data_IF_142164408188
#
_entry.id   IF_142164408188
#
_cell.length_a   1.000
_cell.length_b   1.000
_cell.length_c   1.000
_cell.angle_alpha   90.00
_cell.angle_beta   90.00
_cell.angle_gamma   90.00
#
_symmetry.space_group_name_H-M   'P 1'
#
loop_
_entity.id
_entity.type
_entity.pdbx_description
1 polymer ?
#
# COMPACT_ATOMS: atom_id res chain seq x y z
N UNK A 1 81.30 -10.21 -24.44
CA UNK A 1 81.11 -10.68 -23.41
C UNK A 1 80.47 -9.91 -22.60
N UNK A 2 79.45 -8.68 -23.24
CA UNK A 2 78.54 -7.93 -22.54
C UNK A 2 77.43 -8.03 -23.46
N UNK A 3 77.28 -8.19 -24.30
CA UNK A 3 75.45 -8.80 -24.87
C UNK A 3 74.69 -9.62 -24.05
N UNK A 4 75.82 -10.65 -23.68
CA UNK A 4 75.06 -11.95 -23.64
C UNK A 4 74.68 -11.42 -22.15
N UNK A 5 75.20 -10.99 -21.33
CA UNK A 5 74.73 -10.37 -20.13
C UNK A 5 73.79 -9.06 -19.77
N UNK A 6 73.47 -8.32 -21.15
CA UNK A 6 72.74 -7.77 -21.50
C UNK A 6 71.09 -8.18 -22.23
N UNK A 7 71.43 -9.47 -22.17
CA UNK A 7 70.19 -10.34 -22.85
C UNK A 7 69.49 -11.06 -21.63
N UNK A 8 70.51 -11.40 -20.87
CA UNK A 8 70.39 -12.38 -19.52
C UNK A 8 69.15 -11.20 -18.68
N UNK A 9 69.94 -9.73 -18.39
CA UNK A 9 68.96 -9.23 -17.75
C UNK A 9 68.00 -8.68 -18.32
N UNK A 10 67.44 -8.72 -19.31
CA UNK A 10 66.60 -8.21 -20.08
C UNK A 10 65.19 -9.60 -20.01
N UNK A 11 66.03 -10.58 -20.31
CA UNK A 11 64.84 -12.20 -19.79
C UNK A 11 64.56 -12.11 -18.62
N UNK A 12 65.17 -11.57 -17.52
CA UNK A 12 64.98 -11.71 -15.85
C UNK A 12 63.90 -10.63 -15.87
N UNK A 13 64.11 -9.14 -16.79
CA UNK A 13 63.71 -8.37 -16.40
C UNK A 13 61.94 -8.66 -17.10
N UNK A 14 61.86 -8.98 -18.17
CA UNK A 14 60.84 -9.36 -18.83
C UNK A 14 59.72 -11.04 -18.02
N UNK A 15 60.54 -11.54 -17.49
CA UNK A 15 59.95 -12.79 -16.77
C UNK A 15 59.28 -12.31 -14.99
N UNK A 16 59.94 -10.95 -14.67
CA UNK A 16 59.50 -10.15 -13.18
C UNK A 16 58.09 -9.33 -14.31
N UNK A 17 57.85 -8.71 -15.23
CA UNK A 17 57.33 -8.23 -15.67
C UNK A 17 56.13 -8.62 -15.90
N UNK A 18 56.52 -10.27 -16.91
CA UNK A 18 55.23 -10.90 -17.06
C UNK A 18 54.43 -11.67 -15.75
N UNK A 19 55.22 -12.17 -14.54
CA UNK A 19 54.86 -12.30 -13.25
C UNK A 19 53.78 -11.18 -12.95
N UNK A 20 54.18 -9.92 -12.60
CA UNK A 20 53.52 -9.37 -12.13
C UNK A 20 51.93 -8.96 -13.02
N UNK A 21 52.12 -9.22 -14.13
CA UNK A 21 50.79 -8.65 -15.16
C UNK A 21 49.91 -9.91 -14.77
N UNK A 22 50.36 -11.56 -14.18
CA UNK A 22 49.90 -12.32 -14.11
C UNK A 22 49.09 -12.16 -12.62
N UNK A 23 49.69 -11.52 -11.69
CA UNK A 23 49.03 -11.89 -10.37
C UNK A 23 47.99 -10.39 -10.64
N UNK A 24 48.23 -9.69 -11.80
CA UNK A 24 47.28 -8.10 -11.68
C UNK A 24 46.07 -8.49 -12.45
N UNK A 25 46.37 -9.53 -13.05
CA UNK A 25 44.74 -10.32 -13.69
C UNK A 25 44.08 -11.34 -12.89
N UNK A 26 45.26 -11.72 -11.77
CA UNK A 26 44.14 -12.45 -10.80
C UNK A 26 43.70 -11.77 -9.97
N UNK A 27 44.31 -10.44 -9.57
CA UNK A 27 42.99 -10.15 -8.61
C UNK A 27 41.65 -9.43 -9.68
N UNK A 28 42.21 -8.69 -10.85
CA UNK A 28 41.21 -8.00 -11.70
C UNK A 28 40.00 -9.34 -11.89
N UNK A 29 40.25 -10.40 -11.98
CA UNK A 29 39.37 -11.49 -11.79
C UNK A 29 38.07 -11.50 -10.82
N UNK A 30 39.36 -11.61 -9.44
CA UNK A 30 38.44 -11.51 -8.24
C UNK A 30 38.03 -10.75 -7.57
N UNK A 31 38.33 -9.21 -8.22
CA UNK A 31 37.47 -8.32 -8.24
C UNK A 31 36.12 -8.17 -9.12
N UNK A 32 36.18 -8.48 -10.44
CA UNK A 32 35.15 -8.91 -11.56
C UNK A 32 34.15 -9.39 -10.76
N UNK A 33 34.34 -11.19 -9.70
CA UNK A 33 33.59 -11.87 -8.93
C UNK A 33 33.03 -11.35 -8.07
N UNK A 34 33.68 -10.82 -7.44
CA UNK A 34 33.13 -10.21 -6.07
C UNK A 34 32.22 -9.01 -6.92
N UNK A 35 32.43 -7.86 -7.77
CA UNK A 35 31.54 -6.89 -8.63
C UNK A 35 30.09 -7.83 -8.93
N UNK A 36 30.26 -8.63 -9.66
CA UNK A 36 29.11 -9.75 -10.18
C UNK A 36 27.95 -10.31 -9.07
N UNK A 37 28.61 -10.50 -8.00
CA UNK A 37 28.16 -11.50 -6.66
C UNK A 37 27.38 -9.97 -5.81
N UNK A 38 28.00 -8.96 -5.80
CA UNK A 38 27.16 -7.39 -5.75
C UNK A 38 26.21 -7.39 -6.11
N UNK A 39 26.16 -7.53 -7.42
CA UNK A 39 25.23 -6.46 -8.65
C UNK A 39 24.07 -7.41 -8.54
N UNK A 40 24.41 -9.08 -8.43
CA UNK A 40 23.21 -10.18 -8.63
C UNK A 40 22.42 -9.92 -7.07
N UNK A 41 22.90 -9.71 -5.88
CA UNK A 41 22.60 -9.24 -4.49
C UNK A 41 21.56 -8.11 -4.51
N UNK A 42 21.95 -6.99 -5.12
CA UNK A 42 21.44 -5.82 -5.48
C UNK A 42 20.32 -5.87 -6.06
N UNK A 43 20.13 -7.10 -7.46
CA UNK A 43 18.93 -7.07 -8.17
C UNK A 43 17.94 -7.75 -8.18
N UNK A 44 18.56 -9.06 -6.84
CA UNK A 44 17.76 -9.98 -6.07
C UNK A 44 16.51 -9.04 -4.79
N UNK A 45 17.40 -8.18 -4.47
CA UNK A 45 16.82 -6.72 -3.41
C UNK A 45 15.95 -6.31 -4.10
N UNK A 46 16.13 -5.45 -5.51
CA UNK A 46 15.03 -4.64 -5.87
C UNK A 46 14.06 -5.29 -6.36
N UNK A 47 14.63 -6.33 -6.90
CA UNK A 47 12.99 -7.40 -7.38
C UNK A 47 12.36 -8.12 -6.07
N UNK A 48 12.93 -7.94 -4.94
CA UNK A 48 12.16 -8.59 -3.90
C UNK A 48 11.09 -7.05 -3.16
N UNK A 49 11.62 -5.56 -3.00
CA UNK A 49 11.22 -4.34 -2.90
C UNK A 49 10.28 -4.29 -3.87
N UNK A 50 10.17 -4.89 -4.91
CA UNK A 50 8.92 -4.70 -6.34
C UNK A 50 7.85 -5.27 -6.02
N UNK A 51 8.19 -6.94 -5.60
CA UNK A 51 7.04 -7.83 -5.31
C UNK A 51 6.48 -7.03 -4.09
N UNK A 52 6.99 -6.95 -3.00
CA UNK A 52 6.54 -5.86 -2.19
C UNK A 52 5.78 -4.96 -2.15
N UNK A 53 5.99 -4.07 -3.25
CA UNK A 53 5.28 -2.87 -3.60
C UNK A 53 3.95 -3.22 -3.79
N UNK A 54 4.12 -4.57 -4.77
CA UNK A 54 3.09 -4.86 -5.73
C UNK A 54 1.99 -5.29 -5.19
N UNK A 55 2.14 -6.16 -3.91
CA UNK A 55 1.44 -6.83 -2.86
C UNK A 55 0.72 -5.84 -2.39
N UNK A 56 1.35 -4.37 -1.42
CA UNK A 56 1.06 -3.58 -0.80
C UNK A 56 0.13 -2.75 -1.41
N UNK A 57 0.48 -2.57 -3.17
CA UNK A 57 -0.65 -1.63 -3.51
C UNK A 57 -1.72 -2.45 -4.17
N UNK A 58 -1.86 -3.99 -4.20
CA UNK A 58 -3.01 -4.55 -4.23
C UNK A 58 -3.69 -4.48 -3.47
N UNK A 59 -3.35 -4.89 -2.15
CA UNK A 59 -4.05 -4.53 -0.82
C UNK A 59 -4.20 -3.38 -0.54
N UNK A 60 -3.70 -2.49 -0.52
CA UNK A 60 -4.83 -1.04 -0.66
C UNK A 60 -5.71 -0.70 -1.29
N UNK A 61 -5.71 -0.88 -2.69
CA UNK A 61 -6.56 -1.19 -3.97
C UNK A 61 -7.90 -1.76 -3.92
N UNK A 62 -7.66 -3.22 -3.10
CA UNK A 62 -8.50 -3.80 -3.05
C UNK A 62 -9.04 -3.69 -1.64
N UNK A 63 -9.00 -2.88 -0.43
CA UNK A 63 -9.40 -2.31 0.40
C UNK A 63 -10.11 -1.30 0.43
N UNK A 64 -9.33 -0.12 -0.90
CA UNK A 64 -9.98 0.86 -1.05
C UNK A 64 -11.56 0.48 -1.82
N UNK A 65 -11.54 -0.16 -2.77
CA UNK A 65 -12.77 -0.38 -3.10
C UNK A 65 -13.80 -1.14 -2.27
N UNK A 66 -13.52 -2.01 -1.66
CA UNK A 66 -14.39 -2.95 -0.25
C UNK A 66 -14.75 -1.40 0.17
N UNK A 67 -13.87 -0.55 0.69
CA UNK A 67 -14.85 -0.02 1.07
C UNK A 67 -15.62 1.55 0.88
N UNK A 68 -15.19 1.80 -0.55
CA UNK A 68 -16.59 2.19 -1.16
C UNK A 68 -17.31 1.83 -1.07
N UNK A 69 -17.44 0.50 -1.81
CA UNK A 69 -19.11 -0.40 -1.75
C UNK A 69 -20.05 -0.14 -0.54
N UNK A 70 -19.23 -0.65 0.52
CA UNK A 70 -19.67 -0.57 1.71
C UNK A 70 -20.13 1.19 2.21
N UNK A 71 -19.53 2.13 1.51
CA UNK A 71 -20.11 4.15 1.75
C UNK A 71 -20.93 3.61 0.54
N UNK A 72 -20.98 3.26 -0.61
CA UNK A 72 -22.23 3.55 -1.36
C UNK A 72 -23.09 2.75 -0.93
N UNK A 73 -23.77 1.64 0.04
CA UNK A 73 -24.97 1.02 0.38
C UNK A 73 -25.80 1.85 1.48
N UNK A 74 -24.71 2.85 2.45
CA UNK A 74 -25.37 3.43 3.02
C UNK A 74 -25.62 4.73 2.26
N UNK A 75 -24.68 5.43 1.79
CA UNK A 75 -25.41 6.27 0.51
C UNK A 75 -26.54 6.28 -0.19
N UNK A 76 -26.71 4.62 -0.31
CA UNK A 76 -27.79 4.89 -1.23
C UNK A 76 -28.72 4.72 -0.11
N UNK A 77 -28.81 3.85 0.98
CA UNK A 77 -30.19 3.90 1.74
C UNK A 77 -30.55 5.05 2.32
N UNK A 78 -29.47 5.94 2.89
CA UNK A 78 -29.62 7.38 3.05
C UNK A 78 -30.68 8.54 2.22
N UNK A 79 -30.08 7.67 0.81
CA UNK A 79 -30.71 8.37 -0.44
C UNK A 79 -32.24 7.99 -0.25
N UNK A 80 -32.87 7.25 0.39
CA UNK A 80 -33.79 6.27 0.04
C UNK A 80 -34.73 6.73 1.04
N UNK A 81 -34.29 7.40 2.64
CA UNK A 81 -34.97 7.66 3.76
C UNK A 81 -35.28 9.24 3.17
N UNK A 82 -34.15 9.97 2.56
CA UNK A 82 -34.37 11.68 2.08
C UNK A 82 -35.74 11.47 1.19
N UNK A 83 -35.55 10.34 -0.17
CA UNK A 83 -36.74 10.41 -1.13
C UNK A 83 -38.01 10.00 0.04
N UNK A 84 -38.10 9.23 0.81
CA UNK A 84 -39.42 8.61 1.91
C UNK A 84 -39.75 10.54 2.26
N UNK A 85 -39.07 10.99 3.06
CA UNK A 85 -39.19 12.44 3.56
C UNK A 85 -39.70 13.84 2.93
N UNK A 86 -39.38 13.44 1.46
CA UNK A 86 -39.39 14.28 0.38
C UNK A 86 -40.92 14.09 -0.64
N UNK A 87 -41.43 12.80 -0.16
CA UNK A 87 -42.79 12.50 -0.55
C UNK A 87 -43.48 12.35 0.77
N UNK A 88 -43.16 13.08 1.79
CA UNK A 88 -43.86 13.25 3.15
C UNK A 88 -44.41 11.58 3.45
N UNK A 89 -43.97 10.29 3.19
CA UNK A 89 -44.65 9.22 3.34
C UNK A 89 -43.89 8.20 4.86
N UNK A 90 -44.52 8.76 5.58
CA UNK A 90 -44.21 8.59 7.06
C UNK A 90 -44.07 7.21 7.42
N UNK A 91 -45.49 7.01 6.27
CA UNK A 91 -45.09 5.27 7.05
C UNK A 91 -44.52 4.62 6.98
N UNK A 92 -43.40 4.83 5.82
CA UNK A 92 -42.11 4.09 5.36
C UNK A 92 -40.86 4.23 6.50
N UNK A 93 -41.17 5.53 7.10
CA UNK A 93 -39.78 6.34 7.51
C UNK A 93 -39.52 5.60 8.76
N UNK A 94 -40.01 4.99 9.29
CA UNK A 94 -39.47 4.01 10.27
C UNK A 94 -38.11 2.83 9.77
N UNK A 95 -39.23 1.81 8.74
CA UNK A 95 -38.19 1.18 8.53
C UNK A 95 -37.29 1.19 7.26
N UNK A 96 -37.21 2.68 6.72
CA UNK A 96 -35.84 2.91 5.98
C UNK A 96 -34.82 3.30 6.91
N UNK A 97 -35.34 4.16 8.41
CA UNK A 97 -34.42 4.40 9.22
C UNK A 97 -33.80 3.33 9.81
N UNK A 98 -34.52 1.98 10.01
CA UNK A 98 -34.01 0.68 10.49
C UNK A 98 -33.11 0.11 9.13
N UNK A 99 -33.31 0.26 8.43
CA UNK A 99 -32.38 0.23 7.29
C UNK A 99 -30.92 0.31 6.91
N UNK A 100 -30.97 2.08 7.34
CA UNK A 100 -29.97 2.73 7.24
C UNK A 100 -29.02 2.74 8.39
N UNK A 101 -29.75 2.31 9.90
CA UNK A 101 -29.15 1.89 10.65
C UNK A 101 -28.46 0.35 10.56
N UNK A 102 -28.90 -0.07 10.21
CA UNK A 102 -28.09 -1.66 10.02
C UNK A 102 -27.32 -1.85 8.80
N UNK A 103 -27.17 -0.67 7.81
CA UNK A 103 -26.03 -0.62 7.06
C UNK A 103 -24.77 0.12 7.57
N UNK A 104 -25.46 1.03 8.34
CA UNK A 104 -24.01 1.78 9.21
C UNK A 104 -23.34 1.27 10.42
N UNK A 105 -24.42 0.26 10.95
CA UNK A 105 -23.66 -0.86 11.69
C UNK A 105 -22.95 -2.00 11.20
N UNK A 106 -23.20 -1.95 10.30
CA UNK A 106 -22.52 -3.17 9.21
C UNK A 106 -21.22 -2.77 8.85
N UNK A 107 -21.25 -1.17 8.31
CA UNK A 107 -19.68 -0.47 7.86
C UNK A 107 -19.03 -0.39 9.01
N UNK A 108 -19.63 0.01 10.49
CA UNK A 108 -18.90 0.05 11.52
C UNK A 108 -18.14 -1.31 12.12
N UNK A 109 -18.49 -2.28 11.70
CA UNK A 109 -18.04 -3.68 12.24
C UNK A 109 -17.09 -3.80 10.98
N UNK A 110 -17.51 -3.04 9.88
CA UNK A 110 -16.00 -3.52 8.96
C UNK A 110 -14.71 -2.33 9.35
N UNK A 111 -15.06 -1.17 9.39
CA UNK A 111 -13.98 -0.51 9.74
C UNK A 111 -13.37 -0.75 11.67
N UNK A 112 -13.91 -1.71 12.48
CA UNK A 112 -13.60 -1.96 13.68
C UNK A 112 -14.09 -0.64 14.58
N UNK A 113 -15.31 -0.25 14.12
CA UNK A 113 -15.64 1.41 14.82
C UNK A 113 -16.96 1.06 16.03
N UNK A 114 -16.72 1.35 16.79
CA UNK A 114 -18.05 1.31 18.15
C UNK A 114 -19.15 2.46 17.62
N UNK A 115 -20.04 2.28 17.42
CA UNK A 115 -21.19 3.22 17.06
C UNK A 115 -21.49 3.49 19.01
N UNK A 116 -21.82 5.03 18.75
CA UNK A 116 -22.23 5.40 20.40
C UNK A 116 -23.74 5.84 20.00
N UNK A 117 -24.27 5.34 20.57
CA UNK A 117 -26.14 5.87 20.17
C UNK A 117 -26.11 6.98 20.93
N UNK A 118 -26.83 7.92 19.90
CA UNK A 118 -26.86 9.54 20.71
C UNK A 118 -27.51 9.18 21.54
N UNK A 119 -27.81 9.90 22.56
CA UNK A 119 -28.31 10.18 23.89
C UNK A 119 -29.58 10.70 23.82
N UNK A 120 -30.82 10.11 23.78
CA UNK A 120 -32.47 10.27 23.05
C UNK A 120 -32.24 11.92 24.22
N UNK A 121 -31.93 12.48 25.36
CA UNK A 121 -31.89 13.83 25.34
C UNK A 121 -31.36 14.86 25.19
N UNK A 122 -30.75 14.40 23.82
CA UNK A 122 -30.09 15.17 23.11
C UNK A 122 -30.75 16.58 22.51
N UNK A 123 -30.55 17.37 22.47
CA UNK A 123 -31.24 18.93 22.45
C UNK A 123 -32.21 19.10 20.81
N UNK A 124 -31.72 17.95 19.77
CA UNK A 124 -32.15 17.71 18.47
C UNK A 124 -33.54 16.95 18.27
N UNK A 125 -33.39 15.85 19.86
CA UNK A 125 -34.86 15.57 19.57
C UNK A 125 -35.80 15.94 20.94
N UNK A 126 -35.67 17.09 21.44
CA UNK A 126 -36.01 17.53 22.48
C UNK A 126 -37.31 18.41 21.27
N UNK A 127 -37.03 18.33 20.21
CA UNK A 127 -37.72 19.31 19.51
C UNK A 127 -39.32 19.32 20.04
N UNK A 128 -40.08 20.38 20.31
CA UNK A 128 -41.47 20.18 20.47
C UNK A 128 -42.37 20.15 19.27
N UNK A 129 -42.96 18.50 19.32
CA UNK A 129 -43.85 18.75 17.80
C UNK A 129 -44.72 20.19 17.71
N UNK A 130 -44.41 20.58 16.47
CA UNK A 130 -45.03 21.36 15.95
C UNK A 130 -46.73 21.34 16.40
N UNK A 131 -47.17 21.90 17.31
CA UNK A 131 -48.68 22.05 17.20
C UNK A 131 -49.72 22.30 15.91
N UNK A 132 -50.42 21.04 15.67
CA UNK A 132 -51.39 21.34 14.52
C UNK A 132 -52.36 22.22 14.47
N UNK A 133 -51.72 23.84 14.37
CA UNK A 133 -53.35 24.49 14.77
C UNK A 133 -54.28 24.03 14.01
N UNK A 134 -55.49 23.28 14.65
CA UNK A 134 -56.96 23.08 14.08
C UNK A 134 -57.47 24.20 14.31
N UNK A 135 -57.57 25.27 13.51
CA UNK A 135 -58.57 26.34 12.81
C UNK A 135 -59.23 25.83 11.58
#
# INVERSE_FOLDING_TARGET
>A
MTERNELINDIQKLKAERNRLLEQIKEAEQWESVAWDSYYAVEEHVNALEKKRKIAQNYWNSSQNEMRLQFSFVADQANRVKKVLDKKRYDLLDSEIDKLMEEVRELADVLGLEIAELPLDFPFFALPAEEIDNE
#
